data_IF_173406394770
#
_entry.id   IF_173406394770
#
_cell.length_a   1.000
_cell.length_b   1.000
_cell.length_c   1.000
_cell.angle_alpha   90.00
_cell.angle_beta   90.00
_cell.angle_gamma   90.00
#
_symmetry.space_group_name_H-M   'P 1'
#
loop_
_entity.id
_entity.type
_entity.pdbx_description
1 polymer ?
#
# COMPACT_ATOMS: atom_id res chain seq x y z
N UNK A 1 12.11 29.63 -10.13
CA UNK A 1 11.50 29.85 -9.01
C UNK A 1 10.27 28.63 -9.15
N UNK A 2 10.20 27.45 -8.47
CA UNK A 2 9.42 26.50 -8.89
C UNK A 2 8.21 26.64 -8.77
N UNK A 3 7.54 25.75 -10.18
CA UNK A 3 6.27 26.08 -10.63
C UNK A 3 4.99 25.78 -9.76
N UNK A 4 4.28 25.06 -9.17
CA UNK A 4 3.19 25.30 -8.24
C UNK A 4 3.48 23.96 -7.57
N UNK A 5 2.60 23.93 -6.18
CA UNK A 5 3.56 23.04 -5.03
C UNK A 5 3.05 21.28 -5.48
N UNK A 6 3.67 20.42 -5.74
CA UNK A 6 3.09 19.46 -5.95
C UNK A 6 2.36 18.85 -5.17
N UNK A 7 1.32 17.81 -5.56
CA UNK A 7 -0.27 17.22 -4.88
C UNK A 7 0.35 15.91 -4.34
N UNK A 8 1.15 15.85 -3.90
CA UNK A 8 1.85 14.78 -2.98
C UNK A 8 2.11 13.40 -3.50
N UNK A 9 2.93 12.38 -2.91
CA UNK A 9 3.37 11.44 -3.46
C UNK A 9 2.15 10.49 -3.59
N UNK A 10 1.88 10.13 -4.62
CA UNK A 10 0.47 8.93 -5.47
C UNK A 10 0.48 7.95 -6.30
N UNK A 11 1.41 7.98 -6.48
CA UNK A 11 1.37 6.73 -7.21
C UNK A 11 3.31 6.22 -6.66
N UNK A 12 2.81 4.70 -7.18
CA UNK A 12 3.71 3.78 -6.85
C UNK A 12 3.89 2.33 -7.99
N UNK A 13 4.74 1.92 -8.41
CA UNK A 13 4.64 0.85 -9.71
C UNK A 13 5.40 -0.40 -8.80
N UNK A 14 5.12 -1.28 -8.92
CA UNK A 14 5.38 -2.37 -8.45
C UNK A 14 5.82 -3.43 -9.79
N UNK A 15 7.35 -4.17 -9.93
CA UNK A 15 7.26 -5.13 -10.51
C UNK A 15 7.22 -6.41 -9.89
N UNK A 16 6.35 -7.56 -10.02
CA UNK A 16 6.17 -8.74 -8.92
C UNK A 16 5.84 -9.96 -9.60
N UNK A 17 6.60 -11.44 -9.29
CA UNK A 17 6.44 -11.96 -9.87
C UNK A 17 4.82 -13.15 -9.94
N UNK A 18 4.36 -12.55 -9.55
CA UNK A 18 3.16 -13.52 -9.03
C UNK A 18 1.91 -12.56 -9.07
N UNK A 19 1.59 -11.86 -10.21
CA UNK A 19 0.45 -10.66 -10.36
C UNK A 19 -0.64 -11.04 -9.88
N UNK A 20 -1.11 -12.13 -10.60
CA UNK A 20 -2.40 -12.20 -10.38
C UNK A 20 -2.83 -13.02 -8.37
N UNK A 21 -1.76 -13.06 -8.05
CA UNK A 21 -2.18 -13.32 -7.06
C UNK A 21 -2.15 -12.01 -5.93
N UNK A 22 -1.22 -10.95 -6.00
CA UNK A 22 -0.78 -9.93 -6.17
C UNK A 22 -1.90 -8.84 -6.35
N UNK A 23 -2.93 -9.17 -7.32
CA UNK A 23 -3.92 -8.40 -7.44
C UNK A 23 -4.91 -8.41 -7.16
N UNK A 24 -4.93 -9.70 -6.69
CA UNK A 24 -5.98 -10.46 -5.62
C UNK A 24 -6.04 -9.86 -4.38
N UNK A 25 -4.82 -9.58 -4.09
CA UNK A 25 -4.22 -9.46 -2.56
C UNK A 25 -5.03 -7.68 -2.30
N UNK A 26 -4.22 -6.87 -3.26
CA UNK A 26 -4.85 -5.65 -3.43
C UNK A 26 -6.09 -5.09 -3.84
N UNK A 27 -6.55 -6.22 -4.63
CA UNK A 27 -8.84 -5.64 -4.44
C UNK A 27 -9.17 -6.23 -3.73
N UNK A 28 -9.15 -7.68 -3.41
CA UNK A 28 -10.02 -8.70 -2.62
C UNK A 28 -9.94 -8.48 -1.33
N UNK A 29 -8.75 -8.07 -0.95
CA UNK A 29 -8.17 -7.83 1.05
C UNK A 29 -8.29 -6.77 1.22
N UNK A 30 -7.58 -5.53 0.26
CA UNK A 30 -7.27 -4.36 0.97
C UNK A 30 -8.74 -3.67 0.22
N UNK A 31 -8.86 -4.12 -0.66
CA UNK A 31 -9.99 -3.14 -1.11
C UNK A 31 -9.92 -2.34 -2.65
N UNK A 32 -8.60 -2.10 -2.89
CA UNK A 32 -8.54 -1.53 -4.06
C UNK A 32 -9.35 -1.73 -5.06
N UNK A 33 -9.53 -0.62 -6.11
CA UNK A 33 -10.01 -0.96 -7.03
C UNK A 33 -9.31 -1.04 -8.47
N UNK A 34 -10.20 -2.08 -9.62
CA UNK A 34 -9.01 -2.19 -10.65
C UNK A 34 -9.62 -0.35 -11.78
N UNK A 35 -8.65 -0.19 -11.78
CA UNK A 35 -8.85 1.33 -12.64
C UNK A 35 -8.42 1.18 -13.83
N UNK A 36 -7.69 0.45 -14.33
CA UNK A 36 -7.59 -0.19 -15.98
C UNK A 36 -6.58 -0.93 -16.33
N UNK A 37 -7.11 -2.00 -16.46
CA UNK A 37 -5.87 -3.37 -17.16
C UNK A 37 -5.65 -2.64 -18.64
N UNK A 38 -4.04 -2.39 -18.71
CA UNK A 38 -3.62 -2.24 -19.62
C UNK A 38 -3.39 -3.20 -20.89
N UNK A 39 -2.74 -4.74 -20.08
CA UNK A 39 -2.48 -5.52 -20.83
C UNK A 39 -2.63 -7.28 -19.95
N UNK A 40 -1.86 -8.19 -20.26
CA UNK A 40 -1.99 -9.39 -19.30
C UNK A 40 -0.89 -9.22 -18.29
N UNK A 41 0.16 -8.04 -18.16
CA UNK A 41 1.28 -7.89 -17.74
C UNK A 41 1.16 -7.17 -16.63
N UNK A 42 0.20 -6.01 -16.97
CA UNK A 42 0.32 -4.95 -16.02
C UNK A 42 -1.50 -4.25 -15.80
N UNK A 43 -1.92 -3.85 -14.60
CA UNK A 43 -3.04 -2.91 -14.08
C UNK A 43 -2.61 -2.18 -13.04
N UNK A 44 -3.64 -1.72 -13.24
CA UNK A 44 -3.60 -0.03 -12.50
C UNK A 44 -4.39 -0.08 -11.40
N UNK A 45 -4.43 -0.34 -10.55
CA UNK A 45 -5.54 0.11 -9.26
C UNK A 45 -5.39 1.35 -7.73
N UNK A 46 -6.52 1.69 -7.83
CA UNK A 46 -6.94 2.91 -6.96
C UNK A 46 -7.19 2.69 -5.74
N UNK A 47 -7.04 3.47 -4.44
CA UNK A 47 -8.22 3.78 -3.23
C UNK A 47 -8.42 4.72 -3.68
N UNK A 48 -9.13 5.86 -4.81
CA UNK A 48 -9.91 6.83 -5.21
C UNK A 48 -8.71 8.12 -5.37
N UNK A 49 -8.12 8.10 -4.43
CA UNK A 49 -7.13 9.63 -4.88
C UNK A 49 -5.29 9.14 -4.77
N UNK A 50 -5.16 8.03 -5.44
CA UNK A 50 -3.93 7.39 -5.62
C UNK A 50 -3.80 6.56 -6.76
N UNK A 51 -2.48 6.13 -6.75
CA UNK A 51 -2.46 4.73 -8.27
C UNK A 51 -1.22 3.80 -7.90
N UNK A 52 -1.90 2.64 -7.82
CA UNK A 52 -0.90 1.41 -7.73
C UNK A 52 -0.68 1.15 -8.71
N UNK A 53 0.23 0.80 -9.75
CA UNK A 53 1.03 -0.01 -10.96
C UNK A 53 1.50 -1.41 -10.63
N UNK A 54 1.05 -2.62 -11.00
CA UNK A 54 1.07 -3.52 -10.83
C UNK A 54 1.56 -4.05 -11.89
N UNK A 55 3.09 -4.67 -12.48
CA UNK A 55 3.35 -4.91 -13.49
C UNK A 55 3.91 -6.33 -12.94
N UNK A 56 3.82 -7.34 -14.54
CA UNK A 56 4.86 -8.70 -14.00
C UNK A 56 6.05 -8.67 -14.09
N UNK A 57 7.21 -9.17 -13.15
CA UNK A 57 8.29 -9.37 -13.30
C UNK A 57 8.90 -10.51 -14.09
N UNK A 58 9.80 -10.29 -14.87
CA UNK A 58 9.86 -11.50 -15.81
C UNK A 58 11.23 -12.25 -15.68
N UNK A 59 11.69 -11.81 -14.78
CA UNK A 59 13.10 -12.45 -14.07
C UNK A 59 13.34 -11.44 -12.87
N UNK A 60 14.30 -12.07 -11.91
CA UNK A 60 14.44 -11.94 -10.48
C UNK A 60 15.45 -10.87 -10.17
N UNK A 61 15.09 -9.92 -9.91
CA UNK A 61 15.80 -8.70 -9.60
C UNK A 61 16.92 -8.74 -8.66
N UNK A 62 18.32 -8.92 -9.17
CA UNK A 62 19.50 -9.11 -8.57
C UNK A 62 20.08 -7.46 -7.95
N UNK A 63 19.51 -6.59 -7.69
CA UNK A 63 19.91 -5.56 -8.11
C UNK A 63 19.24 -5.28 -5.95
N UNK A 64 20.25 -4.17 -5.31
CA UNK A 64 19.82 -3.26 -4.24
C UNK A 64 18.41 -2.19 -4.50
N UNK A 65 17.65 -2.54 -3.91
CA UNK A 65 16.69 -1.69 -3.40
C UNK A 65 16.59 -0.77 -2.44
N UNK A 66 16.22 0.17 -2.43
CA UNK A 66 16.42 1.66 -2.00
C UNK A 66 14.60 1.65 -1.38
N UNK A 67 13.74 1.01 -1.64
CA UNK A 67 12.43 1.61 -1.03
C UNK A 67 12.98 0.03 0.18
N UNK A 68 12.09 0.14 0.94
CA UNK A 68 11.66 -0.25 2.65
C UNK A 68 10.53 -0.68 2.66
N UNK A 69 9.86 0.53 2.48
CA UNK A 69 8.77 0.32 2.66
C UNK A 69 7.60 0.74 2.03
N UNK A 70 5.99 0.85 1.74
CA UNK A 70 5.02 2.13 1.50
C UNK A 70 4.13 1.60 2.37
N UNK A 71 3.09 2.57 2.31
CA UNK A 71 1.34 2.75 3.39
C UNK A 71 0.76 3.15 3.02
N UNK A 72 -0.55 2.66 3.76
CA UNK A 72 -1.86 3.09 3.23
C UNK A 72 -2.59 4.08 4.45
N UNK A 73 -2.92 4.86 4.50
CA UNK A 73 -3.20 6.04 5.38
C UNK A 73 -4.52 5.85 5.49
N UNK A 74 -4.72 5.07 7.22
CA UNK A 74 -6.48 5.18 7.74
C UNK A 74 -6.59 6.55 8.68
N UNK A 75 -8.06 6.53 9.08
CA UNK A 75 -8.71 8.05 8.62
C UNK A 75 -8.56 8.33 10.74
N UNK A 76 -8.45 6.93 11.31
CA UNK A 76 -8.08 6.81 12.69
C UNK A 76 -7.59 5.94 13.48
N UNK A 77 -7.20 5.94 14.87
CA UNK A 77 -6.87 4.81 15.39
C UNK A 77 -7.62 3.87 15.46
N UNK A 78 -8.77 4.05 15.58
CA UNK A 78 -9.97 3.01 15.76
C UNK A 78 -9.76 2.51 14.37
N UNK A 79 -9.84 2.46 13.22
CA UNK A 79 -9.76 1.69 11.96
C UNK A 79 -8.60 1.19 11.85
N UNK A 80 -7.38 1.93 12.52
CA UNK A 80 -6.36 0.94 12.41
C UNK A 80 -6.30 -0.35 13.07
N UNK A 81 -6.90 0.09 14.66
CA UNK A 81 -7.02 -1.43 14.87
C UNK A 81 -7.87 -3.07 14.33
N UNK A 82 -8.71 -1.97 13.51
CA UNK A 82 -9.67 -2.69 13.17
C UNK A 82 -9.30 -3.87 11.85
N UNK A 83 -8.68 -2.76 10.85
CA UNK A 83 -7.55 -3.57 10.24
C UNK A 83 -6.63 -4.11 10.53
N UNK A 84 -6.10 -3.99 11.79
CA UNK A 84 -4.98 -5.18 12.20
C UNK A 84 -5.76 -6.62 12.01
N UNK A 85 -6.57 -6.06 12.86
CA UNK A 85 -7.57 -7.67 13.63
C UNK A 85 -7.93 -8.27 12.09
N UNK A 86 -8.62 -7.39 11.25
CA UNK A 86 -9.42 -8.03 9.80
C UNK A 86 -8.26 -9.10 9.09
N UNK A 87 -7.08 -8.03 8.80
CA UNK A 87 -5.49 -9.02 8.35
C UNK A 87 -5.36 -10.61 9.21
N UNK A 88 -5.34 -9.98 10.56
CA UNK A 88 -4.88 -11.28 11.41
C UNK A 88 -5.80 -12.32 10.90
N UNK A 89 -7.24 -12.06 10.74
CA UNK A 89 -8.30 -13.43 10.47
C UNK A 89 -7.83 -13.76 9.41
N UNK A 90 -7.57 -13.23 8.26
CA UNK A 90 -7.42 -13.57 7.14
C UNK A 90 -6.16 -14.66 7.17
N UNK A 91 -5.25 -14.19 8.22
CA UNK A 91 -3.78 -15.52 7.86
C UNK A 91 -2.98 -14.39 7.23
N UNK A 92 -2.91 -13.04 6.78
CA UNK A 92 -2.07 -12.20 6.06
C UNK A 92 -1.22 -11.98 6.68
N UNK A 93 0.65 -12.44 6.70
CA UNK A 93 1.92 -12.19 7.02
C UNK A 93 1.96 -10.86 8.13
N UNK A 94 1.88 -10.84 9.04
CA UNK A 94 2.32 -9.60 10.04
C UNK A 94 3.58 -9.72 10.68
N UNK A 95 4.16 -8.36 10.40
CA UNK A 95 5.61 -7.97 10.90
C UNK A 95 5.36 -7.80 12.44
N UNK A 96 4.85 -6.88 13.06
CA UNK A 96 4.40 -6.48 13.92
C UNK A 96 2.92 -6.16 14.39
N UNK A 97 2.84 -5.43 15.36
CA UNK A 97 1.52 -5.39 15.97
C UNK A 97 1.65 -3.77 15.76
N UNK A 98 0.04 -3.19 15.88
CA UNK A 98 -0.08 -1.54 15.88
C UNK A 98 1.27 -1.11 17.26
N UNK A 99 1.73 -0.10 16.75
CA UNK A 99 2.66 0.74 18.21
C UNK A 99 2.79 1.87 17.31
N UNK A 100 2.68 2.72 18.70
CA UNK A 100 2.87 4.52 18.60
C UNK A 100 4.63 5.05 18.56
N UNK A 101 4.15 5.98 17.49
CA UNK A 101 5.31 6.61 16.76
C UNK A 101 5.70 8.05 18.07
N UNK A 102 6.73 8.38 17.86
CA UNK A 102 6.87 9.40 18.48
C UNK A 102 6.34 10.97 18.31
N UNK A 103 6.42 11.28 17.39
CA UNK A 103 5.16 12.54 16.28
C UNK A 103 3.52 12.08 16.53
N UNK A 104 2.85 11.36 17.47
CA UNK A 104 1.38 10.69 17.02
C UNK A 104 0.78 10.00 16.37
N UNK A 105 1.82 9.59 15.92
CA UNK A 105 1.38 8.44 14.50
C UNK A 105 1.40 6.73 15.02
N UNK A 106 0.43 6.10 14.49
CA UNK A 106 0.32 4.79 14.86
C UNK A 106 0.06 3.79 13.67
N UNK A 107 1.13 2.75 13.33
CA UNK A 107 1.08 1.95 12.54
C UNK A 107 1.68 0.33 13.11
N UNK A 108 1.58 -0.59 11.78
CA UNK A 108 1.69 -1.69 11.73
C UNK A 108 2.34 -2.00 10.63
N UNK A 109 2.79 -3.50 10.18
CA UNK A 109 3.53 -3.54 8.97
C UNK A 109 3.06 -5.30 8.41
N UNK A 110 2.79 -5.44 7.09
CA UNK A 110 2.40 -6.70 6.86
C UNK A 110 3.27 -6.68 5.41
N UNK A 111 3.42 -7.74 5.14
CA UNK A 111 3.73 -8.30 4.02
C UNK A 111 2.52 -8.18 3.07
N UNK A 112 2.88 -7.85 1.18
CA UNK A 112 1.94 -8.73 0.57
C UNK A 112 2.72 -9.54 0.10
N UNK A 113 1.81 -10.38 -1.24
CA UNK A 113 2.03 -11.87 -1.45
C UNK A 113 3.30 -12.10 -2.27
N UNK A 114 3.95 -11.02 -2.54
CA UNK A 114 5.80 -10.99 -3.19
C UNK A 114 6.16 -10.30 -2.44
N UNK A 115 6.15 -10.51 -0.79
CA UNK A 115 7.04 -10.20 -0.07
C UNK A 115 7.60 -8.19 0.12
N UNK A 116 6.59 -7.53 -0.31
CA UNK A 116 6.70 -6.03 -0.06
C UNK A 116 6.21 -5.47 1.33
N UNK A 117 7.43 -4.84 2.06
CA UNK A 117 6.71 -4.58 3.19
C UNK A 117 5.40 -3.31 3.25
N UNK A 118 4.53 -3.52 3.79
CA UNK A 118 3.52 -2.56 3.70
C UNK A 118 2.75 -2.05 4.95
N UNK A 119 2.83 -0.77 5.09
CA UNK A 119 2.41 -0.03 6.40
C UNK A 119 0.85 0.21 6.46
N UNK A 120 0.11 -0.16 7.06
CA UNK A 120 -1.25 0.48 7.48
C UNK A 120 -0.99 1.42 8.40
N UNK A 121 -1.33 2.62 8.03
CA UNK A 121 -0.58 3.78 9.19
C UNK A 121 -2.21 4.82 9.41
N UNK A 122 -2.20 5.52 10.77
CA UNK A 122 -2.64 6.20 11.32
C UNK A 122 -1.49 7.69 11.59
N UNK A 123 -1.72 9.12 10.91
CA UNK A 123 -0.89 10.18 11.15
C UNK A 123 -1.47 11.40 11.21
N UNK A 124 -1.50 12.03 12.14
CA UNK A 124 -2.53 12.97 12.66
C UNK A 124 -2.35 14.11 11.87
N UNK A 125 -1.16 14.47 10.77
CA UNK A 125 -1.17 15.66 10.27
C UNK A 125 -1.71 15.59 8.81
N UNK A 126 -1.87 13.89 8.46
CA UNK A 126 -2.21 13.53 7.15
C UNK A 126 -3.88 12.80 6.76
N UNK A 127 -3.82 11.77 8.62
CA UNK A 127 -5.53 10.91 7.98
C UNK A 127 -6.37 11.82 8.13
N UNK A 128 -7.74 11.54 8.01
CA UNK A 128 -8.59 12.25 7.22
C UNK A 128 -8.80 13.69 6.15
N UNK A 129 -7.74 13.44 5.53
CA UNK A 129 -7.40 14.67 3.99
C UNK A 129 -7.62 13.81 2.72
N UNK A 130 -8.51 14.21 1.97
CA UNK A 130 -9.34 13.74 1.29
C UNK A 130 -8.73 14.71 -0.45
N UNK A 131 -8.25 14.18 -1.10
CA UNK A 131 -8.35 15.44 -2.00
C UNK A 131 -9.20 14.88 -3.07
N UNK A 132 -10.20 15.71 -3.59
CA UNK A 132 -11.02 15.62 -4.77
C UNK A 132 -10.27 15.82 -6.19
#
# INVERSE_FOLDING_TARGET
ARPSRLNGLRHLALLVPNLEECERFYVDVLGMEVLNRANEDLVYLTCGNDNLSLGRAHAASNGLQTMDHYGFVVDSVEELEAWYRYLKALGVTLLDHPFDHGDGARSFHLLDPAGNKVQPLYHPAVSGQRLA
#
